data_IF_381393868083
#
_entry.id   IF_381393868083
#
_cell.length_a   1.000
_cell.length_b   1.000
_cell.length_c   1.000
_cell.angle_alpha   90.00
_cell.angle_beta   90.00
_cell.angle_gamma   90.00
#
_symmetry.space_group_name_H-M   'P 1'
#
loop_
_entity.id
_entity.type
_entity.pdbx_description
1 polymer ?
#
# COMPACT_ATOMS: atom_id res chain seq x y z
N UNK A 1 -31.86 -28.20 -3.36
CA UNK A 1 -30.75 -28.32 -3.89
C UNK A 1 -30.49 -26.70 -3.75
N UNK A 2 -29.42 -26.75 -2.93
CA UNK A 2 -28.71 -25.20 -2.91
C UNK A 2 -27.28 -24.92 -3.77
N UNK A 3 -27.22 -23.70 -4.32
CA UNK A 3 -26.49 -23.38 -5.27
C UNK A 3 -25.14 -23.18 -4.73
N UNK A 4 -24.01 -23.66 -6.07
CA UNK A 4 -22.71 -23.98 -5.18
C UNK A 4 -22.05 -22.30 -4.42
N UNK A 5 -22.48 -21.42 -4.38
CA UNK A 5 -22.30 -20.09 -4.59
C UNK A 5 -22.57 -19.68 -2.83
N UNK A 6 -23.36 -20.21 -2.09
CA UNK A 6 -24.14 -19.86 -1.35
C UNK A 6 -22.87 -20.84 0.37
N UNK A 7 -22.28 -21.85 -0.29
CA UNK A 7 -21.58 -23.29 0.23
C UNK A 7 -20.27 -22.41 0.82
N UNK A 8 -19.28 -21.35 0.02
CA UNK A 8 -18.68 -20.62 0.11
C UNK A 8 -18.64 -20.07 1.38
N UNK A 9 -19.81 -19.18 1.47
CA UNK A 9 -19.72 -18.36 2.24
C UNK A 9 -20.24 -18.31 3.66
N UNK A 10 -20.60 -19.66 3.62
CA UNK A 10 -20.90 -20.51 5.28
C UNK A 10 -19.65 -21.15 5.52
N UNK A 11 -18.95 -21.86 4.70
CA UNK A 11 -17.80 -22.24 5.17
C UNK A 11 -16.39 -20.91 5.63
N UNK A 12 -16.49 -19.71 5.05
CA UNK A 12 -15.50 -18.57 5.34
C UNK A 12 -15.61 -17.76 7.31
N UNK A 13 -17.10 -18.24 7.44
CA UNK A 13 -17.45 -18.10 8.42
C UNK A 13 -17.42 -18.91 9.85
N UNK A 14 -17.27 -19.95 9.40
CA UNK A 14 -16.80 -21.36 10.49
C UNK A 14 -15.34 -21.29 10.41
N UNK A 15 -14.40 -21.02 10.02
CA UNK A 15 -13.12 -21.67 9.67
C UNK A 15 -12.25 -20.16 10.77
N UNK A 16 -13.20 -18.92 10.78
CA UNK A 16 -12.50 -17.51 11.59
C UNK A 16 -12.82 -18.02 13.06
N UNK A 17 -13.15 -19.00 13.54
CA UNK A 17 -13.46 -19.48 15.26
C UNK A 17 -12.76 -20.40 15.61
N UNK A 18 -11.45 -20.71 15.85
CA UNK A 18 -10.59 -21.76 16.38
C UNK A 18 -8.80 -21.29 16.78
N UNK A 19 -8.75 -21.41 18.00
CA UNK A 19 -7.57 -21.26 18.23
C UNK A 19 -6.60 -19.73 18.48
N UNK A 20 -6.63 -19.34 19.57
CA UNK A 20 -5.72 -20.01 20.76
C UNK A 20 -4.27 -19.11 20.67
N UNK A 21 -3.67 -17.79 21.06
CA UNK A 21 -2.24 -17.80 21.38
C UNK A 21 -2.45 -16.37 21.97
N UNK A 22 -1.78 -16.34 22.93
CA UNK A 22 -1.33 -15.38 23.71
C UNK A 22 0.17 -14.55 23.32
N UNK A 23 0.34 -13.11 23.70
CA UNK A 23 1.27 -12.45 24.00
C UNK A 23 2.54 -12.46 22.20
N UNK A 24 2.14 -10.97 21.90
CA UNK A 24 3.50 -10.16 21.60
C UNK A 24 3.38 -8.38 21.35
N UNK A 25 3.74 -8.00 22.43
CA UNK A 25 4.00 -6.48 21.51
C UNK A 25 4.77 -6.44 20.37
N UNK A 26 4.10 -5.41 19.68
CA UNK A 26 5.10 -4.52 18.45
C UNK A 26 4.54 -2.87 18.34
N UNK A 27 4.96 -1.84 18.56
CA UNK A 27 4.84 -0.64 17.99
C UNK A 27 4.46 -0.87 16.40
N UNK A 28 3.31 0.25 16.28
CA UNK A 28 3.44 0.87 15.04
C UNK A 28 2.00 2.05 15.52
N UNK A 29 2.89 3.50 15.69
CA UNK A 29 2.32 4.61 15.48
C UNK A 29 1.14 4.50 14.28
N UNK A 30 0.39 5.75 14.34
CA UNK A 30 -0.51 6.03 13.81
C UNK A 30 -1.72 5.59 12.37
N UNK A 31 -2.81 5.66 13.19
CA UNK A 31 -4.10 5.24 12.26
C UNK A 31 -5.18 5.74 13.37
N UNK A 32 -6.32 6.48 13.98
CA UNK A 32 -6.92 6.39 14.74
C UNK A 32 -7.89 5.49 14.14
N UNK A 33 -8.19 4.48 13.57
CA UNK A 33 -9.44 3.91 13.37
C UNK A 33 -10.05 4.14 14.75
N UNK A 34 -11.15 4.94 14.60
CA UNK A 34 -12.30 5.37 15.39
C UNK A 34 -13.28 4.10 15.06
N UNK A 35 -12.71 2.75 16.16
CA UNK A 35 -13.77 2.00 15.77
C UNK A 35 -14.78 2.30 16.97
N UNK A 36 -16.01 3.01 16.22
CA UNK A 36 -17.09 2.94 16.87
C UNK A 36 -17.79 1.80 17.08
N UNK A 37 -17.30 1.65 18.37
CA UNK A 37 -17.80 0.61 19.26
C UNK A 37 -19.62 0.33 18.69
N UNK A 38 -20.17 -0.40 17.88
CA UNK A 38 -21.80 -0.29 18.45
C UNK A 38 -21.48 -0.98 19.39
N UNK A 39 -21.70 -0.13 20.32
CA UNK A 39 -22.27 -0.88 21.85
C UNK A 39 -23.85 -0.06 21.52
N UNK A 40 -24.32 -1.85 20.87
CA UNK A 40 -25.69 -2.23 21.40
C UNK A 40 -25.36 -2.89 22.78
N UNK A 41 -25.81 -1.33 23.37
CA UNK A 41 -26.35 -1.61 24.70
C UNK A 41 -27.60 -2.14 24.84
N UNK A 42 -27.36 -3.16 24.75
CA UNK A 42 -29.38 -4.10 25.55
C UNK A 42 -28.98 -3.15 26.48
N UNK A 43 -29.73 -2.50 26.93
CA UNK A 43 -30.47 -1.63 28.05
C UNK A 43 -31.42 -2.70 28.00
N UNK A 44 -31.08 -3.93 28.81
CA UNK A 44 -32.09 -4.98 29.41
C UNK A 44 -33.09 -3.97 29.47
N UNK A 45 -34.93 -4.37 29.58
CA UNK A 45 -36.01 -3.57 29.27
C UNK A 45 -36.02 -3.98 31.16
N UNK A 46 -35.19 -2.74 31.86
CA UNK A 46 -35.26 -3.06 33.41
C UNK A 46 -36.81 -2.42 33.82
N UNK A 47 -38.06 -3.64 33.76
CA UNK A 47 -38.54 -3.13 34.18
C UNK A 47 -38.33 -2.45 35.93
N UNK A 48 -38.47 -2.08 36.13
CA UNK A 48 -38.41 -1.26 37.21
C UNK A 48 -40.16 -1.07 37.80
N UNK A 49 -39.84 -2.56 38.07
CA UNK A 49 -41.35 -2.60 39.40
C UNK A 49 -40.85 -2.11 39.89
N UNK A 50 -40.50 -0.95 40.50
CA UNK A 50 -40.65 -0.23 41.77
C UNK A 50 -41.90 -0.56 42.13
N UNK A 51 -41.50 -0.93 43.09
CA UNK A 51 -42.71 -1.37 44.59
C UNK A 51 -43.68 -0.05 44.08
N UNK A 52 -44.68 0.23 43.78
CA UNK A 52 -45.55 0.89 43.49
C UNK A 52 -45.85 0.39 45.30
N UNK A 53 -45.45 1.42 46.74
CA UNK A 53 -46.96 1.55 47.17
C UNK A 53 -47.94 1.47 47.31
N UNK A 54 -48.29 0.00 47.60
CA UNK A 54 -49.59 -0.36 47.40
C UNK A 54 -50.67 0.24 48.49
N UNK A 55 -50.94 1.37 47.82
CA UNK A 55 -51.80 1.78 48.67
C UNK A 55 -53.20 0.85 48.40
N UNK A 56 -53.42 0.73 49.83
CA UNK A 56 -54.64 -0.86 50.11
C UNK A 56 -55.66 -0.57 49.15
N UNK A 57 -55.94 -0.81 47.94
CA UNK A 57 -57.20 -0.34 47.46
C UNK A 57 -58.67 -0.22 48.31
N UNK A 58 -58.95 0.83 48.51
CA UNK A 58 -60.08 1.22 48.92
C UNK A 58 -61.63 0.67 48.82
N UNK A 59 -61.93 -0.20 48.16
CA UNK A 59 -63.17 -0.73 47.93
C UNK A 59 -62.42 -2.35 48.72
N UNK A 60 -61.78 -2.97 49.68
CA UNK A 60 -62.26 -3.80 50.27
C UNK A 60 -63.96 -4.02 50.65
N UNK A 61 -64.70 -4.50 49.32
CA UNK A 61 -66.53 -5.07 50.12
C UNK A 61 -66.10 -6.41 50.45
N UNK A 62 -66.19 -6.33 52.14
CA UNK A 62 -67.02 -7.36 52.38
C UNK A 62 -68.66 -7.87 52.22
N UNK A 63 -68.39 -8.91 51.89
CA UNK A 63 -70.27 -9.17 51.64
C UNK A 63 -70.52 -10.43 52.48
N UNK A 64 -70.01 -10.06 53.85
CA UNK A 64 -70.20 -11.17 54.64
C UNK A 64 -71.00 -10.57 56.05
N UNK A 65 -72.34 -11.05 55.67
CA UNK A 65 -73.24 -11.04 57.15
C UNK A 65 -73.42 -11.57 58.64
N UNK A 66 -72.19 -11.02 59.52
CA UNK A 66 -71.52 -11.75 60.16
C UNK A 66 -73.24 -12.05 61.67
N UNK A 67 -74.32 -11.24 61.19
CA UNK A 67 -75.44 -11.45 62.22
C UNK A 67 -75.82 -12.24 61.58
N UNK A 68 -76.47 -12.50 60.35
CA UNK A 68 -76.88 -13.94 59.79
C UNK A 68 -76.27 -15.17 59.92
N UNK A 69 -74.89 -15.18 59.68
CA UNK A 69 -73.97 -16.26 60.39
C UNK A 69 -74.21 -16.73 61.57
N UNK A 70 -74.16 -15.82 62.57
CA UNK A 70 -74.33 -15.75 64.31
C UNK A 70 -75.85 -16.41 64.75
N UNK A 71 -77.06 -15.91 63.54
CA UNK A 71 -78.27 -16.58 64.15
C UNK A 71 -78.25 -17.89 63.91
N UNK A 72 -77.52 -18.29 61.87
CA UNK A 72 -77.58 -19.60 61.52
C UNK A 72 -77.22 -20.70 62.56
N UNK A 73 -75.55 -20.30 63.15
CA UNK A 73 -75.19 -21.06 64.27
C UNK A 73 -75.88 -21.09 65.48
N UNK A 74 -76.70 -20.17 66.19
CA UNK A 74 -77.26 -20.19 67.39
C UNK A 74 -78.35 -21.75 66.71
N UNK A 75 -79.20 -21.31 65.72
CA UNK A 75 -80.37 -22.09 65.19
C UNK A 75 -79.61 -23.91 65.30
N UNK A 76 -78.57 -23.65 65.15
CA UNK A 76 -77.77 -25.29 64.83
C UNK A 76 -76.96 -25.52 66.38
N UNK A 77 -77.92 -25.15 67.41
CA UNK A 77 -77.22 -25.55 68.80
C UNK A 77 -75.95 -24.97 69.27
N UNK A 78 -75.26 -23.76 69.23
CA UNK A 78 -74.43 -23.35 69.63
C UNK A 78 -74.75 -22.06 70.38
N UNK A 79 -74.07 -22.07 71.72
CA UNK A 79 -74.05 -20.70 72.62
C UNK A 79 -73.88 -19.83 71.48
N UNK A 80 -74.93 -18.62 72.02
CA UNK A 80 -74.70 -16.87 71.46
C UNK A 80 -73.03 -16.46 71.08
N UNK A 81 -72.53 -16.53 72.84
CA UNK A 81 -70.63 -16.20 72.49
C UNK A 81 -70.20 -17.70 71.73
N UNK A 82 -70.33 -18.57 71.96
CA UNK A 82 -69.13 -19.35 70.60
C UNK A 82 -69.85 -19.00 69.73
N UNK A 83 -70.68 -18.87 69.10
CA UNK A 83 -71.04 -18.55 67.27
C UNK A 83 -70.19 -17.34 67.27
N UNK A 84 -70.48 -16.29 67.91
CA UNK A 84 -69.90 -14.71 67.83
C UNK A 84 -68.19 -15.34 67.40
N UNK A 85 -68.00 -16.00 69.02
CA UNK A 85 -65.94 -15.74 68.58
C UNK A 85 -65.70 -17.05 67.21
N UNK A 86 -66.43 -17.77 66.75
CA UNK A 86 -66.45 -18.86 65.27
C UNK A 86 -66.34 -17.30 64.25
N UNK A 87 -67.43 -16.81 63.94
CA UNK A 87 -67.72 -15.97 63.27
C UNK A 87 -66.40 -14.72 63.44
N UNK A 88 -65.99 -14.45 64.63
CA UNK A 88 -65.02 -13.31 64.32
C UNK A 88 -63.95 -14.00 63.86
N UNK A 89 -63.59 -15.43 64.24
CA UNK A 89 -62.38 -15.82 63.49
C UNK A 89 -62.41 -16.04 62.28
N UNK A 90 -62.95 -16.49 62.10
CA UNK A 90 -63.63 -16.56 60.36
C UNK A 90 -63.82 -15.43 59.32
N UNK A 91 -63.90 -13.77 60.42
CA UNK A 91 -63.56 -12.69 59.49
C UNK A 91 -62.46 -12.03 59.44
N UNK A 92 -61.85 -12.44 60.62
CA UNK A 92 -60.37 -12.44 61.07
C UNK A 92 -59.70 -13.46 59.83
N UNK A 93 -59.80 -14.57 59.42
CA UNK A 93 -59.11 -15.02 58.89
C UNK A 93 -59.51 -14.95 57.56
N UNK A 94 -60.70 -14.28 56.88
CA UNK A 94 -61.21 -13.54 55.60
C UNK A 94 -60.44 -12.65 55.12
N UNK A 95 -59.92 -11.36 56.30
CA UNK A 95 -59.60 -10.33 56.18
C UNK A 95 -58.26 -10.47 56.00
N UNK A 96 -57.62 -11.20 56.71
CA UNK A 96 -56.01 -11.68 56.42
C UNK A 96 -55.76 -12.59 54.92
N UNK A 97 -56.79 -13.39 54.67
CA UNK A 97 -56.89 -14.22 53.22
C UNK A 97 -56.80 -13.10 52.38
N UNK A 98 -57.77 -12.20 52.20
CA UNK A 98 -57.79 -10.71 51.63
C UNK A 98 -56.65 -9.97 51.29
N UNK A 99 -55.99 -10.19 52.37
CA UNK A 99 -54.67 -8.95 52.85
C UNK A 99 -53.87 -9.33 51.54
N UNK A 100 -53.41 -10.67 51.85
CA UNK A 100 -51.98 -11.95 50.70
C UNK A 100 -52.74 -11.65 49.53
N UNK A 101 -54.62 -11.46 49.22
CA UNK A 101 -54.69 -11.83 47.80
C UNK A 101 -54.55 -10.48 47.12
N UNK A 102 -55.53 -9.41 47.70
CA UNK A 102 -54.94 -8.24 47.26
C UNK A 102 -53.38 -7.74 46.70
N UNK A 103 -52.08 -8.16 48.06
CA UNK A 103 -51.25 -7.91 47.79
C UNK A 103 -50.48 -8.54 46.44
N UNK A 104 -50.68 -9.79 45.84
CA UNK A 104 -50.59 -10.38 44.69
C UNK A 104 -51.34 -10.08 43.69
N UNK A 105 -52.26 -9.72 43.55
CA UNK A 105 -53.33 -8.84 42.84
C UNK A 105 -53.01 -7.81 42.01
N UNK A 106 -52.85 -7.75 40.65
CA UNK A 106 -52.62 -6.63 40.04
C UNK A 106 -54.00 -5.76 40.02
N UNK A 107 -54.03 -5.05 39.76
CA UNK A 107 -55.47 -3.77 40.21
C UNK A 107 -55.28 -3.25 38.56
N UNK A 108 -56.99 -3.24 37.75
CA UNK A 108 -56.90 -2.58 36.76
C UNK A 108 -56.64 -1.13 36.03
N UNK A 109 -56.52 -0.52 37.19
CA UNK A 109 -55.48 0.79 36.65
C UNK A 109 -54.17 0.46 36.63
N UNK A 110 -53.36 -0.22 37.48
CA UNK A 110 -51.77 -0.58 37.29
C UNK A 110 -51.32 -1.08 36.13
N UNK A 111 -52.34 -2.10 35.64
CA UNK A 111 -52.08 -2.83 34.28
C UNK A 111 -52.19 -1.85 33.18
N UNK A 112 -52.91 -0.80 33.25
CA UNK A 112 -53.66 -0.06 32.49
C UNK A 112 -52.29 1.41 32.09
N UNK A 113 -51.71 1.45 33.54
CA UNK A 113 -50.51 2.31 33.26
C UNK A 113 -49.30 1.75 32.60
N UNK A 114 -48.75 0.02 33.29
CA UNK A 114 -48.24 -0.40 32.78
C UNK A 114 -48.24 -0.63 31.24
N UNK A 115 -49.36 -1.03 30.81
CA UNK A 115 -49.75 -0.71 29.24
C UNK A 115 -49.47 0.72 28.62
N UNK A 116 -49.54 1.37 29.26
CA UNK A 116 -49.60 3.01 28.41
C UNK A 116 -47.99 3.22 28.64
N UNK A 117 -47.34 2.83 29.68
CA UNK A 117 -45.56 2.67 29.69
C UNK A 117 -44.96 2.00 28.78
N UNK A 118 -45.41 0.69 28.34
CA UNK A 118 -44.70 -0.04 27.52
C UNK A 118 -44.98 0.10 25.95
N UNK A 119 -46.66 1.11 25.68
CA UNK A 119 -47.04 2.10 24.13
C UNK A 119 -46.28 2.98 24.07
N UNK A 120 -45.53 3.79 25.32
CA UNK A 120 -44.71 5.01 25.12
C UNK A 120 -43.47 4.38 24.43
N UNK A 121 -42.71 3.22 25.22
CA UNK A 121 -41.55 2.84 24.83
C UNK A 121 -41.49 2.12 23.62
N UNK A 122 -42.30 1.23 23.21
CA UNK A 122 -42.33 0.78 21.76
C UNK A 122 -42.56 2.06 20.28
N UNK A 123 -43.50 3.26 21.02
CA UNK A 123 -43.58 4.10 20.30
C UNK A 123 -41.89 5.07 19.78
N UNK A 124 -41.26 5.39 21.23
CA UNK A 124 -39.73 5.83 21.01
C UNK A 124 -38.70 4.81 20.45
N UNK A 125 -39.06 3.86 20.46
CA UNK A 125 -37.84 2.42 19.64
C UNK A 125 -38.07 3.21 18.16
N UNK A 126 -39.80 2.67 17.72
CA UNK A 126 -40.43 3.25 16.39
C UNK A 126 -39.56 4.47 15.70
N UNK A 127 -39.69 5.96 16.80
CA UNK A 127 -39.12 7.21 16.37
C UNK A 127 -37.51 6.73 15.48
N UNK A 128 -37.08 6.04 16.73
CA UNK A 128 -35.66 6.00 16.57
C UNK A 128 -35.13 5.17 15.50
N UNK A 129 -35.87 3.99 15.07
CA UNK A 129 -35.77 2.91 13.82
C UNK A 129 -35.81 4.02 12.03
N UNK A 130 -36.83 4.97 12.66
CA UNK A 130 -37.73 5.70 11.40
C UNK A 130 -36.26 6.62 11.01
N UNK A 131 -35.69 7.51 12.18
CA UNK A 131 -34.60 8.41 11.90
C UNK A 131 -33.36 7.59 11.26
N UNK A 132 -33.21 6.20 11.97
CA UNK A 132 -31.76 5.24 12.12
C UNK A 132 -32.39 5.25 10.37
N UNK A 133 -33.40 4.72 9.75
CA UNK A 133 -33.58 4.92 8.31
C UNK A 133 -33.58 5.38 7.37
N UNK A 134 -33.96 6.49 7.68
CA UNK A 134 -34.16 7.34 6.35
C UNK A 134 -33.10 8.86 6.70
N UNK A 135 -32.65 8.65 7.91
CA UNK A 135 -31.48 10.10 8.26
C UNK A 135 -30.10 9.31 8.06
N UNK A 136 -29.66 7.79 8.80
CA UNK A 136 -28.17 7.95 8.90
C UNK A 136 -27.80 7.21 7.48
N UNK A 137 -29.23 6.52 6.91
CA UNK A 137 -28.92 5.37 5.87
C UNK A 137 -28.47 6.39 4.47
N UNK A 138 -28.89 7.60 4.41
CA UNK A 138 -29.46 8.64 3.55
C UNK A 138 -28.45 8.76 3.28
N UNK A 139 -27.69 9.36 4.21
CA UNK A 139 -26.49 10.12 4.51
C UNK A 139 -25.50 9.34 4.15
N UNK A 140 -25.46 8.09 4.83
CA UNK A 140 -24.03 7.04 4.70
C UNK A 140 -24.14 6.65 3.12
N UNK A 141 -25.34 6.65 2.69
CA UNK A 141 -25.49 5.90 0.82
C UNK A 141 -24.96 7.28 -0.22
N UNK A 142 -25.39 8.34 0.34
CA UNK A 142 -24.66 9.77 0.13
C UNK A 142 -23.02 9.79 -0.28
N UNK A 143 -22.79 9.90 1.07
CA UNK A 143 -21.31 9.79 1.29
C UNK A 143 -20.87 8.27 0.61
N UNK A 144 -21.24 6.98 0.37
CA UNK A 144 -20.66 6.35 -0.11
C UNK A 144 -20.75 7.16 -1.60
N UNK A 145 -21.47 7.38 -2.38
CA UNK A 145 -22.14 7.32 -3.51
C UNK A 145 -20.34 8.92 -3.71
N UNK A 146 -20.41 9.63 -3.10
CA UNK A 146 -19.43 10.62 -3.27
C UNK A 146 -18.02 10.27 -3.04
N UNK A 147 -17.56 9.15 -2.22
CA UNK A 147 -16.81 8.31 -1.87
C UNK A 147 -16.23 7.83 -2.95
N UNK A 148 -17.67 6.72 -4.25
CA UNK A 148 -16.95 6.55 -5.51
C UNK A 148 -16.45 7.20 -7.00
N UNK A 149 -17.25 8.66 -6.55
CA UNK A 149 -17.08 9.63 -7.26
C UNK A 149 -15.61 10.67 -7.19
N UNK A 150 -15.53 10.28 -5.76
CA UNK A 150 -13.98 11.02 -5.36
C UNK A 150 -12.85 9.31 -6.01
N UNK A 151 -12.98 8.57 -5.77
CA UNK A 151 -12.07 7.57 -6.46
C UNK A 151 -11.98 7.07 -7.77
N UNK A 152 -12.50 7.51 -8.80
CA UNK A 152 -13.16 7.55 -9.94
C UNK A 152 -12.27 7.98 -10.51
N UNK A 153 -12.35 9.95 -10.09
CA UNK A 153 -11.59 10.77 -10.17
C UNK A 153 -10.28 10.89 -9.79
N UNK A 154 -9.91 10.86 -9.05
CA UNK A 154 -8.17 10.29 -8.40
C UNK A 154 -7.69 9.25 -9.38
N UNK A 155 -8.51 7.87 -9.78
CA UNK A 155 -8.14 6.78 -10.97
C UNK A 155 -8.17 7.61 -12.08
N UNK A 156 -8.66 9.05 -12.34
CA UNK A 156 -8.84 9.47 -13.53
C UNK A 156 -7.33 9.78 -13.92
N UNK A 157 -7.38 11.13 -12.83
CA UNK A 157 -5.58 11.80 -12.59
C UNK A 157 -4.79 10.84 -12.51
N UNK A 158 -4.21 9.95 -11.75
CA UNK A 158 -3.22 9.22 -11.88
C UNK A 158 -2.75 8.77 -12.91
N UNK A 159 -3.83 8.06 -13.89
CA UNK A 159 -3.74 7.53 -15.12
C UNK A 159 -3.52 8.60 -16.22
N UNK A 160 -3.40 9.54 -16.03
CA UNK A 160 -3.22 11.02 -16.56
C UNK A 160 -1.97 11.80 -16.18
N UNK A 161 -1.43 11.63 -15.55
CA UNK A 161 0.07 11.84 -14.59
C UNK A 161 0.83 11.06 -15.08
N UNK A 162 0.20 9.38 -14.71
CA UNK A 162 0.87 8.69 -15.42
C UNK A 162 1.71 8.75 -16.69
N UNK A 163 0.74 8.60 -17.48
CA UNK A 163 0.97 8.91 -19.13
C UNK A 163 1.75 9.99 -19.22
N UNK A 164 1.85 11.12 -18.47
CA UNK A 164 2.17 12.12 -18.68
C UNK A 164 3.76 12.34 -18.76
N UNK A 165 3.87 11.95 -17.47
CA UNK A 165 5.24 11.62 -17.04
C UNK A 165 5.72 9.91 -18.07
N UNK A 166 4.85 9.15 -18.73
CA UNK A 166 6.02 8.30 -19.29
C UNK A 166 6.27 9.17 -20.79
N UNK A 167 5.53 9.78 -21.33
CA UNK A 167 5.97 10.47 -22.54
C UNK A 167 6.73 11.38 -22.53
N UNK A 168 7.51 12.26 -21.32
CA UNK A 168 8.13 13.03 -20.50
C UNK A 168 9.53 12.27 -20.54
N UNK A 169 9.61 11.35 -19.84
CA UNK A 169 10.52 10.02 -20.30
C UNK A 169 10.89 9.97 -21.24
N UNK A 170 10.02 9.27 -22.58
CA UNK A 170 10.21 9.04 -23.44
C UNK A 170 10.71 10.00 -24.63
N UNK A 171 10.72 11.87 -24.10
CA UNK A 171 10.76 12.09 -24.91
C UNK A 171 12.23 12.80 -24.89
N UNK A 172 12.62 12.50 -22.85
CA UNK A 172 13.94 13.24 -22.57
C UNK A 172 14.42 12.07 -23.22
N UNK A 173 14.84 10.63 -23.35
CA UNK A 173 15.59 9.60 -23.62
C UNK A 173 16.06 9.70 -25.28
N UNK A 174 15.05 10.38 -25.80
CA UNK A 174 15.28 10.52 -27.23
C UNK A 174 15.46 11.56 -27.49
N UNK A 175 15.71 12.94 -26.91
CA UNK A 175 16.48 13.85 -27.21
C UNK A 175 17.59 13.64 -26.39
N UNK A 176 17.97 12.75 -24.97
CA UNK A 176 19.51 12.32 -24.80
C UNK A 176 20.21 11.27 -25.52
N UNK A 177 19.66 10.83 -26.18
CA UNK A 177 19.50 9.29 -27.34
C UNK A 177 20.50 10.40 -28.76
N UNK A 178 19.78 11.04 -28.98
CA UNK A 178 20.29 11.69 -30.50
C UNK A 178 21.38 12.51 -29.52
N UNK A 179 21.13 13.68 -28.79
CA UNK A 179 22.57 13.98 -28.36
C UNK A 179 23.87 12.67 -28.20
N UNK A 180 23.87 11.92 -27.63
CA UNK A 180 24.87 10.99 -27.59
C UNK A 180 25.25 10.35 -29.27
N UNK A 181 24.55 10.15 -30.27
CA UNK A 181 24.57 10.25 -31.33
C UNK A 181 25.27 10.83 -32.08
N UNK A 182 24.96 12.60 -31.68
CA UNK A 182 25.58 13.72 -32.62
C UNK A 182 27.18 13.58 -31.90
N UNK A 183 27.57 13.41 -30.34
CA UNK A 183 28.58 13.40 -30.43
C UNK A 183 29.72 12.06 -30.58
N UNK A 184 28.63 11.62 -31.15
CA UNK A 184 29.75 9.97 -31.34
C UNK A 184 30.19 9.82 -32.69
N UNK A 185 29.34 10.91 -33.90
CA UNK A 185 29.37 11.38 -35.14
C UNK A 185 30.53 12.43 -35.19
N UNK A 186 30.47 13.16 -34.23
CA UNK A 186 31.68 14.72 -33.49
C UNK A 186 33.06 13.47 -33.86
N UNK A 187 32.76 12.77 -33.00
CA UNK A 187 34.25 11.96 -32.22
C UNK A 187 34.62 10.81 -33.39
N UNK A 188 33.48 10.52 -34.30
CA UNK A 188 34.15 9.56 -35.44
C UNK A 188 35.12 10.47 -36.40
N UNK A 189 34.06 12.05 -36.90
CA UNK A 189 34.69 12.96 -37.62
C UNK A 189 36.30 13.12 -37.08
N UNK A 190 36.34 13.58 -35.99
CA UNK A 190 37.91 14.09 -35.60
C UNK A 190 38.63 12.91 -35.11
N UNK A 191 37.96 11.94 -35.31
CA UNK A 191 39.25 10.35 -35.58
C UNK A 191 39.79 10.58 -36.56
N UNK A 192 38.42 10.35 -37.83
CA UNK A 192 38.65 10.71 -39.24
C UNK A 192 39.77 11.24 -39.80
N UNK A 193 39.54 13.27 -39.22
CA UNK A 193 40.41 13.85 -39.03
C UNK A 193 41.78 13.56 -38.45
N UNK A 194 42.00 13.38 -37.68
CA UNK A 194 43.54 12.48 -37.06
C UNK A 194 43.80 11.89 -37.87
N UNK A 195 42.89 10.97 -38.80
CA UNK A 195 43.95 9.63 -39.19
C UNK A 195 44.37 10.16 -40.30
N UNK A 196 43.43 11.19 -41.72
CA UNK A 196 43.88 12.00 -42.31
C UNK A 196 45.14 12.52 -42.31
N UNK A 197 45.17 13.37 -41.22
CA UNK A 197 46.37 14.01 -40.77
C UNK A 197 47.62 13.45 -40.63
N UNK A 198 47.76 12.19 -40.20
CA UNK A 198 48.53 11.52 -40.00
C UNK A 198 48.71 10.11 -41.31
N UNK A 199 48.30 10.42 -42.00
CA UNK A 199 48.57 9.46 -43.48
C UNK A 199 48.99 11.21 -44.90
N UNK A 200 48.64 11.63 -44.17
CA UNK A 200 49.42 13.36 -44.89
C UNK A 200 51.15 13.19 -44.20
N UNK A 201 51.07 13.40 -42.97
CA UNK A 201 52.41 13.52 -43.05
C UNK A 201 53.58 12.14 -43.09
N UNK A 202 53.23 10.52 -43.46
CA UNK A 202 53.62 10.12 -43.53
C UNK A 202 53.80 9.99 -45.29
N UNK A 203 52.86 10.55 -46.00
CA UNK A 203 53.43 10.69 -47.22
C UNK A 203 53.87 11.73 -47.75
N UNK A 204 54.31 12.69 -46.85
CA UNK A 204 55.51 13.77 -46.62
C UNK A 204 56.90 13.37 -46.66
N UNK A 205 56.67 12.41 -45.08
CA UNK A 205 57.56 12.26 -44.79
C UNK A 205 58.44 10.31 -45.91
N UNK A 206 57.32 9.85 -46.80
CA UNK A 206 58.31 9.02 -47.50
C UNK A 206 58.53 9.84 -48.45
N UNK A 207 58.03 11.15 -49.06
CA UNK A 207 58.67 11.80 -50.31
C UNK A 207 59.97 12.42 -49.82
N UNK A 208 59.89 12.60 -48.74
CA UNK A 208 60.89 13.33 -48.04
C UNK A 208 62.57 11.99 -47.46
N UNK A 209 61.87 10.75 -47.53
CA UNK A 209 63.20 9.99 -47.36
C UNK A 209 63.31 9.14 -48.89
N UNK A 210 62.40 9.53 -50.07
CA UNK A 210 62.87 8.74 -51.04
C UNK A 210 63.83 10.03 -52.17
N UNK A 211 63.41 11.23 -51.65
CA UNK A 211 64.36 12.05 -51.92
C UNK A 211 65.53 12.29 -51.72
N UNK A 212 65.77 11.82 -50.02
CA UNK A 212 66.96 11.42 -49.43
C UNK A 212 68.15 10.29 -50.21
N UNK A 213 67.09 9.19 -50.28
CA UNK A 213 67.65 7.79 -50.73
C UNK A 213 68.23 8.18 -52.42
N UNK A 214 67.40 8.87 -53.06
CA UNK A 214 67.68 9.23 -54.67
C UNK A 214 69.09 10.50 -54.70
N UNK A 215 69.30 10.89 -53.62
CA UNK A 215 70.55 12.14 -53.52
C UNK A 215 71.91 11.45 -52.84
N UNK A 216 71.61 10.09 -51.87
CA UNK A 216 72.61 9.04 -51.53
C UNK A 216 72.97 8.22 -52.64
N UNK A 217 72.09 7.35 -53.11
CA UNK A 217 72.78 7.10 -54.42
C UNK A 217 73.57 7.32 -55.70
N UNK A 218 73.25 8.78 -55.75
CA UNK A 218 73.65 9.76 -56.71
C UNK A 218 75.28 9.96 -56.52
N UNK A 219 75.34 10.57 -55.00
CA UNK A 219 76.55 10.41 -54.34
C UNK A 219 77.69 9.42 -54.49
N UNK A 220 76.84 8.60 -54.27
CA UNK A 220 77.52 6.72 -54.03
C UNK A 220 77.87 6.19 -55.00
N UNK A 221 77.40 6.59 -56.98
CA UNK A 221 77.55 6.48 -57.48
C UNK A 221 78.87 7.69 -58.22
N UNK A 222 78.59 8.66 -58.03
CA UNK A 222 79.81 10.20 -57.79
C UNK A 222 81.26 9.09 -57.34
N UNK A 223 80.86 8.88 -56.22
CA UNK A 223 81.86 8.90 -54.89
C UNK A 223 83.02 7.36 -56.06
N UNK A 224 82.29 6.37 -56.44
CA UNK A 224 82.67 5.15 -57.60
C UNK A 224 83.58 5.08 -58.35
N UNK A 225 82.92 6.51 -59.35
CA UNK A 225 83.35 6.90 -60.24
C UNK A 225 84.75 7.80 -60.19
N UNK A 226 84.64 8.67 -59.01
CA UNK A 226 86.07 9.33 -58.79
C UNK A 226 87.10 7.86 -58.20
N UNK A 227 86.31 7.00 -57.55
CA UNK A 227 87.57 5.66 -57.11
C UNK A 227 88.19 5.31 -58.14
N UNK A 228 86.92 4.95 -59.16
CA UNK A 228 87.53 4.29 -60.37
C UNK A 228 88.17 5.39 -61.57
N UNK A 229 88.38 5.97 -61.25
CA UNK A 229 88.90 7.28 -62.21
C UNK A 229 90.71 7.52 -61.04
N UNK A 230 90.61 7.50 -59.61
CA UNK A 230 92.03 7.64 -58.69
C UNK A 230 92.32 6.26 -59.46
N UNK A 231 91.89 5.10 -59.43
CA UNK A 231 92.47 3.91 -59.51
C UNK A 231 93.21 3.81 -60.82
N UNK A 232 92.77 4.52 -62.01
CA UNK A 232 93.12 4.61 -62.91
C UNK A 232 94.57 5.61 -63.38
N UNK A 233 94.18 6.60 -62.71
CA UNK A 233 95.51 8.10 -62.48
C UNK A 233 96.38 7.00 -61.58
N UNK A 234 95.91 6.26 -60.59
CA UNK A 234 97.51 5.58 -59.82
C UNK A 234 98.50 4.48 -60.91
N UNK A 235 97.33 3.89 -61.68
CA UNK A 235 97.77 2.41 -62.58
C UNK A 235 98.89 3.54 -63.82
N UNK A 236 97.99 5.21 -64.10
CA UNK A 236 99.22 5.14 -64.77
C UNK A 236 100.29 5.78 -64.64
N UNK A 237 100.61 6.74 -63.14
CA UNK A 237 101.80 6.96 -62.81
C UNK A 237 102.32 5.90 -61.55
N UNK A 238 102.43 4.90 -62.05
CA UNK A 238 102.79 3.90 -61.37
C UNK A 238 103.59 3.25 -62.68
N UNK A 239 103.22 2.98 -64.02
CA UNK A 239 103.26 2.66 -65.57
C UNK A 239 104.60 4.13 -66.00
N UNK A 240 104.00 5.31 -65.57
CA UNK A 240 105.19 6.34 -65.61
C UNK A 240 106.21 6.13 -65.29
N UNK A 241 106.19 5.99 -63.82
CA UNK A 241 107.15 5.68 -62.95
C UNK A 241 107.94 4.48 -63.49
N UNK A 242 107.71 3.51 -63.61
CA UNK A 242 108.41 2.19 -64.08
C UNK A 242 109.16 2.48 -65.21
N UNK A 243 108.70 3.10 -66.45
CA UNK A 243 108.92 3.26 -67.81
C UNK A 243 110.20 4.38 -67.54
N UNK A 244 109.64 5.40 -66.54
CA UNK A 244 111.11 6.50 -66.19
C UNK A 244 112.18 5.78 -65.76
N UNK A 245 112.13 5.13 -64.57
CA UNK A 245 112.84 4.18 -63.76
C UNK A 245 113.68 3.41 -65.51
N UNK A 246 112.85 2.88 -65.77
CA UNK A 246 113.69 1.53 -67.21
C UNK A 246 114.57 2.47 -68.32
N UNK A 247 113.48 3.54 -68.73
CA UNK A 247 114.76 4.80 -69.34
C UNK A 247 115.59 5.09 -68.52
N UNK A 248 115.80 5.46 -67.24
CA UNK A 248 117.08 5.50 -66.98
C UNK A 248 118.20 4.85 -66.77
N UNK A 249 117.43 3.29 -66.03
CA UNK A 249 118.74 2.06 -66.28
C UNK A 249 119.22 1.84 -67.70
N UNK A 250 118.51 2.23 -68.64
CA UNK A 250 118.90 2.14 -69.96
C UNK A 250 119.74 3.19 -70.11
N UNK A 251 119.69 4.09 -70.00
CA UNK A 251 120.90 5.30 -69.84
C UNK A 251 122.15 4.97 -69.44
N UNK A 252 122.12 4.85 -68.04
CA UNK A 252 123.09 4.32 -67.79
C UNK A 252 123.68 2.75 -68.19
N UNK A 253 123.02 2.13 -68.60
CA UNK A 253 123.64 1.25 -69.44
C UNK A 253 124.49 1.27 -70.80
N UNK A 254 123.84 2.28 -71.56
CA UNK A 254 124.26 3.13 -72.66
C UNK A 254 125.67 4.04 -72.68
N UNK A 255 125.91 3.96 -71.49
CA UNK A 255 127.14 5.31 -70.59
C UNK A 255 128.26 4.26 -70.51
N UNK A 256 128.25 2.79 -70.53
CA UNK A 256 128.59 2.01 -69.06
C UNK A 256 129.36 0.68 -70.65
N UNK A 257 128.64 0.82 -71.55
CA UNK A 257 129.31 0.24 -72.91
C UNK A 257 130.23 1.33 -73.87
#
# INVERSE_FOLDING_TARGET
>A
MWSPHSRHLISAIRSGFSRSGTESVLLLRGSCVLVRELSTSVRTLQYDLKKSDMSKSGNRKLFFDTHAMVRLLEESGFMTQQAEVIVNMMVNTTNSNMDVTYGDMATKTQQEIMLQKVMSHITAVKKDMIILEKSEFSALLADNEKIKVELSQLRLQLTDVVRKRRADNILDLNIEKSRVKEMTVDFDRKLIGTRNELMEMHSEQDRHVTETNMKIDTEVAGLKTLLEAHKLDTIKYLAGSVFTCLTVVLGFYRIWM
#
